data_IF_056831624662
#
_entry.id   IF_056831624662
#
_cell.length_a   1.000
_cell.length_b   1.000
_cell.length_c   1.000
_cell.angle_alpha   90.00
_cell.angle_beta   90.00
_cell.angle_gamma   90.00
#
_symmetry.space_group_name_H-M   'P 1'
#
loop_
_entity.id
_entity.type
_entity.pdbx_description
1 polymer ?
#
# COMPACT_ATOMS: atom_id res chain seq x y z
N UNK A 1 9.54 -37.54 -23.44
CA UNK A 1 9.06 -36.21 -24.30
C UNK A 1 7.62 -36.32 -22.60
N UNK A 2 7.97 -35.51 -21.77
CA UNK A 2 7.01 -35.44 -20.15
C UNK A 2 6.13 -33.81 -20.64
N UNK A 3 4.80 -34.77 -21.30
CA UNK A 3 4.17 -32.80 -21.64
C UNK A 3 3.69 -32.92 -19.68
N UNK A 4 4.42 -31.54 -19.76
CA UNK A 4 4.15 -30.50 -18.72
C UNK A 4 2.56 -30.35 -18.96
N UNK A 5 1.68 -30.92 -18.36
CA UNK A 5 0.01 -30.44 -18.21
C UNK A 5 -0.08 -29.33 -17.35
N UNK A 6 0.05 -28.08 -18.15
CA UNK A 6 -0.03 -26.44 -17.37
C UNK A 6 -1.47 -26.69 -16.18
N UNK A 7 -1.10 -27.00 -15.30
CA UNK A 7 -2.49 -26.96 -14.48
C UNK A 7 -2.96 -25.59 -14.02
N UNK A 8 -4.29 -25.17 -14.86
CA UNK A 8 -4.87 -23.84 -14.50
C UNK A 8 -4.93 -23.68 -13.26
N UNK A 9 -3.98 -22.20 -12.95
CA UNK A 9 -4.12 -21.79 -11.67
C UNK A 9 -5.53 -21.20 -11.24
N UNK A 10 -5.88 -21.36 -10.30
CA UNK A 10 -7.35 -20.82 -9.16
C UNK A 10 -6.69 -19.26 -9.72
N UNK A 11 -8.04 -18.51 -9.77
CA UNK A 11 -8.01 -17.11 -8.97
C UNK A 11 -7.55 -16.93 -7.68
N UNK A 12 -6.47 -16.09 -7.24
CA UNK A 12 -6.26 -15.44 -6.01
C UNK A 12 -7.26 -14.32 -5.50
N UNK A 13 -7.37 -13.98 -4.08
CA UNK A 13 -8.06 -12.95 -3.46
C UNK A 13 -7.07 -12.10 -2.77
N UNK A 14 -6.72 -11.18 -3.05
CA UNK A 14 -5.25 -10.58 -1.74
C UNK A 14 -6.29 -9.09 -1.41
N UNK A 15 -5.55 -8.91 -0.53
CA UNK A 15 -6.62 -7.88 0.29
C UNK A 15 -4.77 -7.02 0.40
N UNK A 16 -5.69 -5.19 -0.41
CA UNK A 16 -4.48 -4.47 -0.13
C UNK A 16 -4.91 -3.65 0.92
N UNK A 17 -3.92 -3.24 1.49
CA UNK A 17 -4.05 -2.22 2.70
C UNK A 17 -2.19 -1.35 3.03
N UNK A 18 -3.18 0.11 2.50
CA UNK A 18 -1.94 0.88 2.65
C UNK A 18 -1.57 1.35 3.63
N UNK A 19 -0.32 1.50 4.25
CA UNK A 19 0.16 1.99 5.68
C UNK A 19 -0.19 3.04 6.11
N UNK A 20 -0.44 3.22 7.28
CA UNK A 20 -1.13 4.37 8.07
C UNK A 20 0.01 5.56 7.88
N UNK A 21 -0.34 6.85 8.32
CA UNK A 21 0.14 7.91 8.00
C UNK A 21 1.91 8.13 8.71
N UNK A 22 2.50 8.53 8.00
CA UNK A 22 3.96 8.24 8.60
C UNK A 22 4.23 10.03 9.20
N UNK A 23 6.31 10.41 10.04
CA UNK A 23 6.21 10.91 10.13
C UNK A 23 6.11 11.86 8.79
N UNK A 24 7.13 11.34 7.95
CA UNK A 24 7.26 12.08 6.40
C UNK A 24 6.01 12.30 5.61
N UNK A 25 4.95 11.84 5.74
CA UNK A 25 3.86 12.08 5.02
C UNK A 25 3.54 13.31 5.88
N UNK A 26 3.29 13.32 6.85
CA UNK A 26 3.21 14.39 7.40
C UNK A 26 3.83 15.62 7.47
N UNK A 27 5.25 15.79 7.24
CA UNK A 27 5.79 16.83 6.64
C UNK A 27 6.38 16.89 5.43
N UNK A 28 5.53 16.00 4.70
CA UNK A 28 5.30 16.49 3.12
C UNK A 28 4.03 17.29 3.15
N UNK A 29 3.01 16.69 3.81
CA UNK A 29 1.70 17.35 3.90
C UNK A 29 2.16 19.42 4.20
N UNK A 30 3.07 19.30 5.31
CA UNK A 30 2.86 20.57 6.05
C UNK A 30 3.77 21.49 5.08
N UNK A 31 4.98 20.88 4.39
CA UNK A 31 5.46 21.53 2.99
C UNK A 31 4.82 22.04 2.00
N UNK A 32 4.01 20.87 1.57
CA UNK A 32 3.17 21.30 0.31
C UNK A 32 2.02 22.73 0.74
N UNK A 33 1.49 22.63 1.98
CA UNK A 33 0.50 23.47 2.54
C UNK A 33 1.65 24.60 2.65
N UNK A 34 2.93 25.03 3.60
CA UNK A 34 3.67 26.11 2.98
C UNK A 34 4.13 26.81 2.18
N UNK A 35 4.38 25.87 0.82
CA UNK A 35 4.52 26.26 -0.49
C UNK A 35 3.25 26.85 -1.22
N UNK A 36 2.24 26.23 -0.98
CA UNK A 36 0.70 26.47 -1.98
C UNK A 36 0.57 28.04 -1.40
N UNK A 37 0.46 28.09 -0.02
CA UNK A 37 0.07 29.56 0.79
C UNK A 37 0.82 30.60 0.34
N UNK A 38 2.35 30.04 -0.06
CA UNK A 38 3.33 31.13 -0.56
C UNK A 38 2.82 31.43 -1.92
N UNK A 39 2.45 30.30 -2.97
CA UNK A 39 1.83 30.85 -4.27
C UNK A 39 0.50 31.54 -4.54
N UNK A 40 -0.48 31.54 -3.27
CA UNK A 40 -1.37 32.09 -3.79
C UNK A 40 -1.21 33.49 -3.26
N UNK A 41 -0.22 33.88 -3.05
CA UNK A 41 0.10 35.35 -2.67
C UNK A 41 1.61 35.89 -3.77
N UNK A 42 2.25 35.26 -4.32
CA UNK A 42 2.79 35.55 -5.04
C UNK A 42 3.55 34.12 -5.94
N UNK A 43 3.66 34.48 -7.92
CA UNK A 43 4.60 33.99 -8.61
C UNK A 43 5.43 33.28 -8.63
N UNK A 44 6.19 32.48 -8.22
CA UNK A 44 7.64 32.19 -7.91
C UNK A 44 8.35 32.02 -8.69
N UNK A 45 9.65 32.13 -9.07
CA UNK A 45 10.55 32.08 -9.79
C UNK A 45 11.13 30.34 -10.22
N UNK A 46 11.58 30.12 -11.25
CA UNK A 46 11.77 29.01 -11.47
C UNK A 46 12.86 27.94 -10.73
N UNK A 47 13.43 29.10 -10.18
CA UNK A 47 14.51 28.71 -9.21
C UNK A 47 14.01 28.19 -7.75
N UNK A 48 12.97 28.99 -7.61
CA UNK A 48 12.54 28.57 -6.13
C UNK A 48 12.19 27.03 -5.77
N UNK A 49 11.22 26.60 -7.22
CA UNK A 49 10.58 25.60 -7.30
C UNK A 49 11.53 24.17 -7.15
N UNK A 50 13.14 24.63 -7.56
CA UNK A 50 14.09 23.26 -8.11
C UNK A 50 14.15 23.34 -6.62
N UNK A 51 14.64 24.34 -5.60
CA UNK A 51 14.82 24.15 -4.52
C UNK A 51 14.18 23.72 -3.42
N UNK A 52 12.80 23.89 -3.47
CA UNK A 52 11.81 23.02 -2.94
C UNK A 52 11.87 21.93 -3.10
N UNK A 53 12.04 20.92 -4.09
CA UNK A 53 12.08 19.71 -4.62
C UNK A 53 13.66 18.92 -4.14
N UNK A 54 14.58 19.80 -4.31
CA UNK A 54 15.57 19.20 -2.94
C UNK A 54 15.39 18.99 -1.82
N UNK A 55 14.29 19.72 -1.30
CA UNK A 55 14.28 19.40 0.21
C UNK A 55 13.29 18.29 0.48
N UNK A 56 12.40 18.04 -0.32
CA UNK A 56 11.96 17.07 -0.59
C UNK A 56 12.74 15.67 -0.97
N UNK A 57 13.52 15.98 -1.68
CA UNK A 57 14.39 14.94 -1.75
C UNK A 57 15.66 14.55 -1.01
N UNK A 58 15.70 14.85 0.35
CA UNK A 58 16.64 14.16 1.04
C UNK A 58 16.54 12.65 1.43
N UNK A 59 17.65 11.81 0.67
CA UNK A 59 17.56 10.23 0.99
C UNK A 59 17.32 9.85 2.48
N UNK A 60 17.52 10.52 3.60
CA UNK A 60 17.34 10.14 4.85
C UNK A 60 16.49 9.80 5.48
N UNK A 61 14.86 10.41 4.75
CA UNK A 61 13.67 9.92 4.91
C UNK A 61 13.11 8.53 4.70
N UNK A 62 13.49 7.92 3.92
CA UNK A 62 12.59 6.64 3.22
C UNK A 62 12.07 5.57 4.27
N UNK A 63 12.50 5.89 5.60
CA UNK A 63 12.08 4.73 6.23
C UNK A 63 11.48 5.88 7.54
N UNK A 64 10.48 6.03 7.86
CA UNK A 64 9.66 7.31 8.67
C UNK A 64 9.09 6.29 9.59
N UNK A 65 9.04 6.35 11.03
CA UNK A 65 8.10 5.83 11.63
C UNK A 65 6.49 6.21 11.77
N UNK A 66 5.51 5.98 12.01
CA UNK A 66 4.31 6.03 12.08
C UNK A 66 4.17 7.20 12.87
N UNK A 67 3.01 8.02 12.57
CA UNK A 67 3.05 9.54 12.80
C UNK A 67 1.62 8.89 14.29
N UNK A 68 1.76 9.80 15.38
CA UNK A 68 0.90 9.85 16.56
C UNK A 68 -0.33 9.91 16.16
N UNK A 69 -0.79 10.62 14.80
CA UNK A 69 -1.96 10.11 13.65
C UNK A 69 -2.15 9.08 13.31
N UNK A 70 -1.03 8.69 12.79
CA UNK A 70 -1.22 7.21 12.48
C UNK A 70 -0.95 6.42 12.79
N UNK A 71 -0.78 6.40 14.39
CA UNK A 71 -1.15 5.13 15.22
C UNK A 71 -2.49 5.16 15.81
N UNK A 72 -2.77 6.03 16.08
CA UNK A 72 -4.34 5.97 16.01
C UNK A 72 -5.32 5.75 14.80
N UNK A 73 -4.96 6.20 13.40
CA UNK A 73 -5.63 5.28 12.63
C UNK A 73 -5.68 3.70 12.58
N UNK A 74 -4.24 3.27 13.06
CA UNK A 74 -3.91 1.70 13.68
C UNK A 74 -4.74 1.39 14.14
N UNK A 75 -5.43 1.77 15.14
CA UNK A 75 -5.86 1.33 16.47
C UNK A 75 -7.46 1.43 15.80
N UNK A 76 -7.93 2.42 15.00
CA UNK A 76 -9.49 2.27 15.12
C UNK A 76 -9.58 1.36 13.87
N UNK A 77 -8.49 0.85 12.95
CA UNK A 77 -8.61 0.04 11.83
C UNK A 77 -8.65 -1.35 12.82
N UNK A 78 -8.10 -1.67 13.64
CA UNK A 78 -7.48 -2.89 14.10
C UNK A 78 -8.84 -3.01 14.56
N UNK A 79 -9.68 -2.12 15.68
CA UNK A 79 -11.23 -2.88 16.49
C UNK A 79 -11.85 -2.62 15.10
N UNK A 80 -11.86 -2.71 14.08
CA UNK A 80 -12.71 -2.46 13.04
C UNK A 80 -12.79 -3.78 12.31
N UNK A 81 -11.19 -4.28 12.05
CA UNK A 81 -10.75 -5.72 11.39
C UNK A 81 -11.34 -7.08 12.82
N UNK A 82 -11.25 -6.50 14.04
CA UNK A 82 -11.54 -7.39 14.96
C UNK A 82 -13.00 -7.67 15.24
N UNK A 83 -13.51 -6.33 15.27
CA UNK A 83 -15.19 -6.76 15.05
C UNK A 83 -15.67 -7.32 14.15
N UNK A 84 -15.18 -7.17 12.79
CA UNK A 84 -15.50 -8.13 11.21
C UNK A 84 -14.80 -9.93 11.73
N UNK A 85 -14.18 -10.08 12.72
CA UNK A 85 -13.55 -11.43 12.45
C UNK A 85 -12.64 -11.77 11.04
N UNK A 86 -11.95 -10.22 10.98
CA UNK A 86 -11.63 -10.09 9.46
C UNK A 86 -10.39 -11.03 9.05
N UNK A 87 -9.33 -11.79 9.73
CA UNK A 87 -8.97 -12.89 9.24
C UNK A 87 -9.55 -13.97 8.85
N UNK A 88 -10.05 -14.57 10.50
CA UNK A 88 -10.66 -15.94 10.26
C UNK A 88 -12.15 -16.20 8.99
N UNK A 89 -12.43 -14.95 8.75
CA UNK A 89 -13.71 -14.54 7.88
C UNK A 89 -13.27 -14.86 6.14
N UNK A 90 -12.06 -13.91 6.15
CA UNK A 90 -11.90 -14.00 4.77
C UNK A 90 -10.62 -14.87 4.41
N UNK A 91 -10.56 -16.17 5.81
CA UNK A 91 -9.56 -17.50 5.65
C UNK A 91 -8.11 -16.42 4.90
N UNK A 92 -7.21 -15.56 5.92
CA UNK A 92 -6.61 -15.29 5.29
C UNK A 92 -5.19 -16.22 5.43
N UNK A 93 -4.43 -16.71 4.43
CA UNK A 93 -3.51 -18.16 4.69
C UNK A 93 -2.08 -16.91 4.76
N UNK A 94 -1.75 -15.89 4.47
CA UNK A 94 -0.82 -15.19 4.20
C UNK A 94 -0.58 -13.87 4.16
N UNK A 95 -0.10 -13.33 4.65
CA UNK A 95 0.28 -11.23 5.12
C UNK A 95 1.93 -10.83 4.74
N UNK A 96 1.55 -10.05 3.94
CA UNK A 96 2.64 -10.01 2.78
C UNK A 96 2.77 -8.31 3.70
N UNK A 97 4.44 -7.61 3.77
CA UNK A 97 4.48 -6.22 3.48
C UNK A 97 5.79 -5.50 3.05
N UNK A 98 5.69 -4.36 2.88
CA UNK A 98 7.01 -3.85 2.53
C UNK A 98 8.05 -3.60 3.32
N UNK A 99 9.41 -3.89 3.21
CA UNK A 99 10.00 -3.48 4.29
C UNK A 99 10.45 -2.40 5.05
N UNK A 100 9.33 -1.09 4.62
CA UNK A 100 9.82 -0.16 5.20
C UNK A 100 8.94 -0.05 6.62
N UNK A 101 9.44 0.55 7.98
CA UNK A 101 9.44 0.52 9.28
C UNK A 101 7.74 0.30 9.44
N UNK A 102 7.22 1.74 8.44
CA UNK A 102 5.55 2.03 8.48
C UNK A 102 4.06 1.53 7.94
N UNK A 103 5.24 0.61 7.10
CA UNK A 103 4.20 -0.91 7.11
C UNK A 103 4.22 -1.90 7.67
N UNK A 104 5.42 -2.24 8.17
CA UNK A 104 5.43 -3.45 9.58
C UNK A 104 5.11 -2.49 10.47
N UNK A 105 4.95 -1.28 11.18
CA UNK A 105 4.55 -1.15 12.42
C UNK A 105 2.57 -1.13 11.91
N UNK A 106 1.89 -0.78 10.50
CA UNK A 106 0.60 -1.17 10.22
C UNK A 106 0.08 -2.17 10.52
N UNK A 107 0.90 -3.16 9.84
CA UNK A 107 0.73 -4.65 9.65
C UNK A 107 0.54 -5.36 11.02
N UNK A 108 1.59 -4.89 11.79
CA UNK A 108 1.50 -5.27 13.51
C UNK A 108 0.72 -4.70 13.66
N UNK A 109 0.08 -3.10 14.12
CA UNK A 109 -1.15 -3.07 14.69
C UNK A 109 -2.66 -3.59 14.69
N UNK A 110 -2.77 -3.36 12.98
CA UNK A 110 -3.79 -3.72 12.55
C UNK A 110 -4.24 -5.54 12.60
N UNK A 111 -3.29 -6.16 12.27
CA UNK A 111 -3.33 -7.75 11.79
C UNK A 111 -3.16 -8.32 13.30
N UNK A 112 -2.13 -7.73 13.82
CA UNK A 112 -1.15 -8.91 15.05
C UNK A 112 -0.34 -9.52 14.68
N UNK A 113 0.23 -9.47 13.23
CA UNK A 113 0.76 -10.45 12.33
C UNK A 113 1.80 -9.31 11.46
N UNK A 114 3.45 -9.43 12.33
CA UNK A 114 4.73 -8.50 11.82
C UNK A 114 5.66 -9.31 12.24
N UNK A 115 5.61 -10.39 13.02
CA UNK A 115 7.13 -10.98 13.60
C UNK A 115 6.53 -12.48 12.58
N UNK A 116 8.00 -12.99 12.26
CA UNK A 116 7.88 -14.50 11.44
C UNK A 116 7.22 -15.79 12.39
N UNK A 117 7.28 -15.13 13.46
CA UNK A 117 7.20 -16.18 14.80
C UNK A 117 5.42 -16.04 15.08
N UNK A 118 5.49 -14.75 14.88
CA UNK A 118 3.80 -14.50 15.55
C UNK A 118 2.57 -14.98 14.79
N UNK A 119 2.34 -16.40 14.79
CA UNK A 119 1.22 -16.68 14.60
C UNK A 119 -0.38 -16.27 14.71
N UNK A 120 -1.10 -16.09 14.06
CA UNK A 120 -2.33 -15.42 14.53
C UNK A 120 -3.18 -16.54 13.39
N UNK A 121 -3.51 -17.30 13.87
CA UNK A 121 -5.08 -18.33 13.24
C UNK A 121 -5.61 -17.64 12.40
N UNK A 122 -6.07 -18.05 10.77
CA UNK A 122 -5.94 -19.10 10.41
C UNK A 122 -4.32 -18.57 9.53
N UNK A 123 -3.47 -17.55 9.43
CA UNK A 123 -2.45 -16.80 9.00
C UNK A 123 -0.82 -17.62 9.40
N UNK A 124 -0.81 -18.58 8.14
CA UNK A 124 -0.17 -19.52 8.37
C UNK A 124 1.03 -19.18 7.79
N UNK A 125 1.59 -17.83 7.10
CA UNK A 125 2.87 -17.25 6.81
C UNK A 125 3.03 -16.00 6.76
N UNK A 126 4.19 -14.81 7.20
CA UNK A 126 4.27 -13.61 7.41
C UNK A 126 5.25 -13.14 6.52
N UNK A 127 5.44 -12.40 5.74
CA UNK A 127 6.56 -12.36 4.89
C UNK A 127 7.00 -10.41 4.73
N UNK A 128 8.59 -10.57 4.87
CA UNK A 128 8.37 -9.53 4.01
C UNK A 128 8.91 -9.32 2.97
N UNK A 129 8.76 -8.14 1.90
CA UNK A 129 9.19 -8.14 0.13
C UNK A 129 9.43 -7.23 -0.27
N UNK A 130 10.86 -7.32 -0.24
CA UNK A 130 11.27 -5.87 -1.01
C UNK A 130 10.36 -5.51 -2.36
N UNK A 131 10.13 -6.37 -3.05
CA UNK A 131 9.21 -6.15 -4.16
C UNK A 131 8.08 -5.00 -4.23
N UNK A 132 7.48 -4.86 -2.59
CA UNK A 132 6.84 -3.63 -2.23
C UNK A 132 7.06 -2.80 -1.89
N UNK A 133 8.39 -2.39 -1.84
CA UNK A 133 9.10 -0.61 -1.72
C UNK A 133 8.43 0.46 -2.40
N UNK A 134 7.87 1.66 -1.69
CA UNK A 134 7.61 2.64 -2.32
C UNK A 134 8.34 2.83 -3.37
N UNK A 135 7.44 3.51 -4.22
CA UNK A 135 8.01 4.43 -5.76
C UNK A 135 9.54 5.41 -5.65
N UNK A 136 10.13 5.36 -5.99
CA UNK A 136 11.59 5.83 -5.15
C UNK A 136 10.91 7.26 -6.52
N UNK A 137 11.79 8.63 -5.87
CA UNK A 137 11.75 9.18 -7.20
C UNK A 137 12.79 9.44 -8.59
N UNK A 138 13.62 8.51 -8.23
CA UNK A 138 14.54 8.07 -9.27
C UNK A 138 13.92 7.21 -10.06
N UNK A 139 12.88 6.71 -9.90
CA UNK A 139 12.54 5.73 -10.56
C UNK A 139 11.36 6.81 -11.65
N UNK A 140 10.92 8.13 -11.22
CA UNK A 140 10.25 8.97 -12.18
C UNK A 140 10.78 9.30 -13.57
N UNK A 141 12.53 9.33 -13.64
CA UNK A 141 13.00 10.32 -14.04
C UNK A 141 13.86 9.52 -15.38
N UNK A 142 15.09 8.58 -14.74
CA UNK A 142 16.07 7.86 -15.64
C UNK A 142 15.69 6.42 -15.38
N UNK A 143 15.02 6.09 -14.37
CA UNK A 143 14.60 4.34 -14.42
C UNK A 143 13.01 3.76 -14.17
N UNK A 144 12.39 4.64 -15.16
CA UNK A 144 11.00 4.05 -15.20
C UNK A 144 10.65 2.56 -15.52
N UNK A 145 11.82 1.96 -16.37
CA UNK A 145 11.84 0.43 -17.06
C UNK A 145 11.92 -0.31 -15.34
N UNK A 146 12.80 0.45 -14.37
CA UNK A 146 12.99 -0.63 -13.24
C UNK A 146 11.87 -1.06 -12.16
N UNK A 147 11.20 0.26 -12.28
CA UNK A 147 9.99 0.00 -11.40
C UNK A 147 8.60 -0.91 -12.06
N UNK A 148 8.62 -0.40 -13.33
CA UNK A 148 8.20 -1.48 -14.08
C UNK A 148 8.42 -3.15 -14.40
N UNK A 149 9.47 -3.47 -14.19
CA UNK A 149 10.15 -4.98 -13.83
C UNK A 149 9.86 -5.07 -13.01
N UNK A 150 10.05 -4.05 -11.42
CA UNK A 150 9.49 -4.91 -10.41
C UNK A 150 7.91 -5.05 -9.76
N UNK A 151 7.38 -4.39 -10.64
CA UNK A 151 5.89 -4.75 -11.01
C UNK A 151 5.91 -6.24 -11.45
N UNK A 152 6.18 -6.52 -12.39
CA UNK A 152 6.35 -7.65 -13.01
C UNK A 152 6.69 -9.00 -12.14
N UNK A 153 7.72 -8.62 -11.83
CA UNK A 153 8.55 -9.55 -10.69
C UNK A 153 7.96 -9.90 -9.69
N UNK A 154 7.21 -8.83 -9.14
CA UNK A 154 5.93 -8.73 -7.88
C UNK A 154 4.81 -9.36 -8.52
N UNK A 155 4.21 -9.92 -9.55
CA UNK A 155 2.94 -10.62 -10.00
C UNK A 155 3.39 -11.98 -10.15
N UNK A 156 4.92 -12.19 -10.51
CA UNK A 156 4.82 -13.23 -11.28
C UNK A 156 5.58 -14.07 -9.88
N UNK A 157 5.83 -13.33 -8.58
CA UNK A 157 6.10 -13.72 -7.46
C UNK A 157 4.93 -14.28 -6.72
N UNK A 158 3.75 -13.24 -6.99
CA UNK A 158 2.46 -13.74 -6.69
C UNK A 158 1.87 -14.85 -7.13
N UNK A 159 2.04 -15.27 -8.53
CA UNK A 159 1.37 -16.63 -9.26
C UNK A 159 2.36 -17.53 -8.88
N UNK A 160 3.39 -17.67 -8.55
CA UNK A 160 4.00 -18.78 -7.55
C UNK A 160 3.66 -19.04 -6.36
N UNK A 161 3.10 -18.22 -5.42
CA UNK A 161 2.82 -18.62 -3.83
C UNK A 161 1.35 -19.61 -4.01
N UNK A 162 1.46 -20.41 -3.31
CA UNK A 162 0.45 -21.57 -2.59
C UNK A 162 -0.93 -21.05 -2.54
N UNK A 163 -0.99 -20.07 -1.73
CA UNK A 163 -1.92 -19.31 -0.99
C UNK A 163 -3.23 -19.17 -2.00
N UNK A 164 -4.30 -18.91 -1.48
CA UNK A 164 -4.99 -18.43 -2.36
C UNK A 164 -6.09 -17.20 -2.04
N UNK A 165 -5.38 -16.83 -0.47
CA UNK A 165 -6.11 -15.88 0.16
C UNK A 165 -5.06 -14.94 0.93
N UNK A 166 -4.63 -13.68 0.26
CA UNK A 166 -3.41 -13.56 0.20
C UNK A 166 -3.43 -11.47 0.84
N UNK A 167 -3.15 -11.04 2.47
CA UNK A 167 -3.15 -9.54 2.71
C UNK A 167 -1.34 -9.29 2.13
N UNK A 168 -1.51 -7.82 1.59
CA UNK A 168 -0.50 -6.92 1.21
C UNK A 168 -0.33 -5.53 1.85
N UNK A 169 0.68 -5.49 2.85
CA UNK A 169 0.43 -4.14 2.87
C UNK A 169 1.77 -3.27 2.70
N UNK A 170 1.22 -1.90 2.39
CA UNK A 170 2.43 -1.28 1.39
C UNK A 170 2.51 -0.14 1.20
N UNK A 171 2.55 0.47 -0.06
CA UNK A 171 2.61 2.00 -0.59
C UNK A 171 1.30 2.36 -1.59
N UNK A 172 0.30 3.12 -1.42
CA UNK A 172 -0.37 3.52 -2.70
C UNK A 172 -0.40 4.00 -3.79
N UNK A 173 0.98 4.40 -3.95
CA UNK A 173 1.44 4.76 -5.07
C UNK A 173 2.02 3.05 -6.21
N UNK A 174 2.49 2.45 -4.86
CA UNK A 174 2.62 0.71 -5.71
C UNK A 174 1.45 0.55 -6.58
N UNK A 175 0.59 -0.12 -5.33
CA UNK A 175 -0.72 -0.52 -5.54
C UNK A 175 -1.55 0.88 -7.20
N UNK A 176 -1.44 1.85 -6.59
CA UNK A 176 -1.83 2.58 -8.20
C UNK A 176 -1.42 1.80 -9.67
N UNK A 177 -0.23 1.99 -9.40
CA UNK A 177 0.68 1.35 -10.59
C UNK A 177 0.37 0.15 -10.71
N UNK A 178 0.15 -1.00 -10.23
CA UNK A 178 0.30 -2.26 -10.11
C UNK A 178 -1.15 -2.58 -10.79
N UNK A 179 -2.25 -1.73 -10.15
CA UNK A 179 -3.72 -1.48 -10.99
C UNK A 179 -4.24 -0.56 -11.86
N UNK A 180 -3.34 0.23 -11.99
CA UNK A 180 -3.18 0.77 -13.10
C UNK A 180 -5.07 1.98 -13.14
N UNK A 181 -4.78 2.20 -11.81
CA UNK A 181 -5.60 3.29 -11.36
C UNK A 181 -5.38 4.72 -11.58
N UNK A 182 -6.16 5.55 -11.64
CA UNK A 182 -5.82 7.01 -11.54
C UNK A 182 -6.01 7.76 -10.22
N UNK A 183 -6.18 6.98 -9.40
CA UNK A 183 -6.46 7.15 -7.98
C UNK A 183 -5.67 6.73 -6.93
N UNK A 184 -5.25 7.17 -5.39
CA UNK A 184 -4.58 6.54 -4.43
C UNK A 184 -5.34 6.47 -3.40
N UNK A 185 -5.33 4.88 -2.43
CA UNK A 185 -5.93 4.40 -1.45
C UNK A 185 -5.92 5.65 -0.14
N UNK A 186 -6.64 5.82 0.45
CA UNK A 186 -6.48 6.26 2.05
C UNK A 186 -5.29 5.72 2.80
N UNK A 187 -4.93 5.96 3.88
CA UNK A 187 -4.21 5.33 4.99
C UNK A 187 -5.24 4.45 5.75
N UNK A 188 -4.41 2.91 6.42
CA UNK A 188 -5.05 1.91 6.38
C UNK A 188 -6.75 1.55 5.79
N UNK A 189 -6.44 1.81 4.56
CA UNK A 189 -7.85 1.71 3.87
C UNK A 189 -7.41 -0.13 3.49
N UNK A 190 -8.73 -0.84 3.68
CA UNK A 190 -8.57 -2.15 3.13
C UNK A 190 -9.02 -2.63 1.95
N UNK A 191 -8.75 -2.45 0.66
CA UNK A 191 -9.04 -3.24 -0.58
C UNK A 191 -9.04 -4.33 -0.86
N UNK A 192 -10.09 -5.00 -1.41
CA UNK A 192 -9.90 -6.72 -2.06
C UNK A 192 -9.94 -6.61 -3.41
N UNK A 193 -9.15 -7.04 -3.98
CA UNK A 193 -8.79 -7.58 -5.65
C UNK A 193 -8.65 -9.32 -5.80
N UNK A 194 -8.91 -9.43 -6.94
CA UNK A 194 -9.29 -10.95 -7.73
C UNK A 194 -7.65 -11.00 -8.16
N UNK A 195 -6.64 -11.73 -8.44
CA UNK A 195 -5.43 -11.98 -8.86
C UNK A 195 -5.45 -13.05 -9.53
N UNK A 196 -5.05 -13.02 -11.33
CA UNK A 196 -5.09 -14.00 -12.00
C UNK A 196 -6.41 -14.93 -12.26
N UNK A 197 -6.59 -16.13 -13.37
CA UNK A 197 -8.10 -16.24 -13.69
C UNK A 197 -7.69 -16.35 -15.27
N UNK A 198 -8.81 -17.27 -15.75
CA UNK A 198 -8.50 -16.52 -17.41
C UNK A 198 -9.51 -15.55 -17.90
N UNK A 199 -9.09 -15.18 -18.90
CA UNK A 199 -9.60 -13.94 -19.43
C UNK A 199 -10.90 -14.30 -19.77
N UNK A 200 -12.05 -13.77 -19.36
CA UNK A 200 -13.29 -14.33 -19.49
C UNK A 200 -13.58 -13.90 -21.51
N UNK A 201 -13.12 -14.82 -22.24
CA UNK A 201 -12.88 -15.40 -23.63
C UNK A 201 -12.70 -13.71 -24.34
N UNK A 202 -12.17 -13.12 -24.12
CA UNK A 202 -11.47 -11.55 -25.17
C UNK A 202 -11.06 -12.29 -26.44
N UNK A 203 -11.40 -11.59 -27.24
CA UNK A 203 -10.74 -11.88 -28.32
C UNK A 203 -9.55 -11.98 -28.24
N UNK A 204 -8.98 -12.70 -29.31
CA UNK A 204 -7.39 -13.43 -29.22
C UNK A 204 -5.97 -12.51 -30.04
N UNK A 205 -7.28 -11.35 -30.11
CA UNK A 205 -5.79 -9.85 -30.64
C UNK A 205 -5.26 -9.18 -29.48
N UNK A 206 -6.71 -9.56 -28.20
CA UNK A 206 -5.63 -8.46 -27.33
C UNK A 206 -4.85 -9.46 -26.26
N UNK A 207 -3.73 -9.26 -26.41
CA UNK A 207 -2.33 -10.11 -25.87
C UNK A 207 -2.61 -9.98 -24.07
N UNK A 208 -3.28 -8.92 -23.76
CA UNK A 208 -2.93 -8.50 -22.56
C UNK A 208 -3.80 -7.61 -21.70
N UNK A 209 -4.82 -9.19 -21.16
CA UNK A 209 -6.00 -9.01 -20.34
C UNK A 209 -5.42 -8.60 -19.40
N UNK A 210 -5.98 -7.31 -18.37
CA UNK A 210 -5.44 -7.33 -17.06
C UNK A 210 -5.45 -8.52 -16.03
N UNK A 211 -4.41 -9.05 -15.31
CA UNK A 211 -4.22 -9.96 -14.60
C UNK A 211 -5.48 -9.63 -12.95
N UNK A 212 -5.72 -8.57 -12.78
CA UNK A 212 -6.33 -8.31 -11.11
C UNK A 212 -7.94 -7.33 -12.14
N UNK A 213 -8.78 -8.17 -11.61
CA UNK A 213 -10.36 -7.46 -11.59
C UNK A 213 -10.68 -7.46 -10.03
N UNK A 214 -12.02 -7.49 -10.13
CA UNK A 214 -13.13 -6.44 -9.24
C UNK A 214 -12.28 -6.22 -7.71
N UNK A 215 -12.12 -4.65 -7.85
CA UNK A 215 -11.14 -3.97 -7.05
C UNK A 215 -12.63 -3.59 -6.60
N UNK A 216 -12.85 -4.05 -4.53
CA UNK A 216 -13.95 -3.37 -4.21
C UNK A 216 -13.19 -2.93 -2.77
N UNK A 217 -13.74 -1.53 -1.93
CA UNK A 217 -12.86 -0.92 -0.78
C UNK A 217 -14.11 -1.95 0.57
N UNK A 218 -13.07 -2.29 1.11
CA UNK A 218 -13.75 -3.08 2.38
C UNK A 218 -13.92 -1.92 3.19
N UNK A 219 -12.98 -1.83 4.06
CA UNK A 219 -12.92 -0.57 5.22
C UNK A 219 -12.14 0.62 4.95
N UNK A 220 -12.87 1.46 5.35
CA UNK A 220 -12.47 2.42 5.29
C UNK A 220 -12.06 3.86 6.49
N UNK A 221 -10.48 4.01 7.02
CA UNK A 221 -10.05 4.55 8.21
C UNK A 221 -10.70 6.28 8.18
N UNK A 222 -11.72 6.31 8.74
CA UNK A 222 -12.84 8.16 8.78
C UNK A 222 -11.35 8.97 9.51
N UNK A 223 -10.38 8.35 9.96
CA UNK A 223 -9.49 9.31 10.49
C UNK A 223 -8.40 9.70 9.46
N UNK A 224 -8.95 9.28 8.05
CA UNK A 224 -7.37 9.94 6.90
C UNK A 224 -8.11 11.59 6.77
N UNK A 225 -9.13 12.06 7.04
CA UNK A 225 -9.52 13.61 6.33
C UNK A 225 -9.06 14.02 7.65
N UNK A 226 -9.56 13.70 8.74
CA UNK A 226 -9.07 14.62 10.13
C UNK A 226 -7.82 15.52 9.85
N UNK A 227 -8.14 16.98 9.61
CA UNK A 227 -6.75 18.21 9.81
C UNK A 227 -5.95 18.14 10.92
N UNK A 228 -4.56 17.70 11.01
CA UNK A 228 -3.74 17.44 12.38
C UNK A 228 -3.99 18.98 13.31
N UNK A 229 -5.26 19.83 13.05
CA UNK A 229 -5.59 20.96 14.27
C UNK A 229 -6.44 20.63 14.93
N UNK A 230 -7.19 19.88 13.98
CA UNK A 230 -8.59 19.23 15.52
C UNK A 230 -8.48 17.83 16.15
N UNK A 231 -7.64 17.10 15.72
CA UNK A 231 -7.18 15.71 16.45
C UNK A 231 -6.14 16.46 17.44
N UNK A 232 -5.39 17.28 17.65
CA UNK A 232 -4.91 18.20 18.95
C UNK A 232 -5.78 18.82 19.71
N UNK A 233 -6.96 19.43 19.52
CA UNK A 233 -7.92 20.03 20.19
C UNK A 233 -8.75 18.59 20.79
N UNK A 234 -8.89 17.79 19.59
CA UNK A 234 -9.58 16.45 20.97
C UNK A 234 -8.55 15.98 22.01
N UNK A 235 -7.39 15.61 21.50
CA UNK A 235 -6.71 14.98 22.73
C UNK A 235 -6.18 15.86 23.66
N UNK A 236 -6.31 17.67 23.74
CA UNK A 236 -5.89 18.19 24.88
C UNK A 236 -7.37 17.98 25.49
N UNK A 237 -8.16 17.80 25.23
CA UNK A 237 -9.87 17.95 25.79
C UNK A 237 -10.35 16.61 26.58
N UNK A 238 -9.66 15.60 26.81
CA UNK A 238 -10.00 14.31 27.62
C UNK A 238 -8.57 14.17 29.43
#
# INVERSE_FOLDING_TARGET
MTSSTTQQQQPKTIYLIRHAQSEENRRLASVKTAIKDLFKFSLPKSSDIYAGMELINIPAQIDSNVSPVGKSQINEMADALKAANFLETEQIEMVVHSPLLRAKETSMGMLSCAAPDTRVAPVQRVLELDLLLEKTPAEWTIRYSSFVQRLFDFETWLEQQPESKIVLVGHSQFFKALLHLDFKFGNCDVWKVEFGGQPVEQNADDATAPKWSNLQKLFDCSLSDIEPKELAREMDGK
#
